data_IF_921315479028
#
_entry.id   IF_921315479028
#
_cell.length_a   1.000
_cell.length_b   1.000
_cell.length_c   1.000
_cell.angle_alpha   90.00
_cell.angle_beta   90.00
_cell.angle_gamma   90.00
#
_symmetry.space_group_name_H-M   'P 1'
#
loop_
_entity.id
_entity.type
_entity.pdbx_description
1 polymer ?
#
# COMPACT_ATOMS: atom_id res chain seq x y z
N UNK A 1 0.65 -8.26 -6.84
CA UNK A 1 -0.37 -8.18 -7.93
C UNK A 1 -1.96 -7.93 -7.44
N UNK A 2 -3.05 -6.94 -7.91
CA UNK A 2 -3.82 -7.53 -7.29
C UNK A 2 -4.91 -8.52 -8.47
N UNK A 3 -5.96 -8.91 -7.74
CA UNK A 3 -6.77 -10.24 -9.11
C UNK A 3 -7.44 -10.02 -9.89
N UNK A 4 -7.13 -9.19 -10.54
CA UNK A 4 -6.80 -8.10 -11.81
C UNK A 4 -5.99 -7.85 -12.31
N UNK A 5 -4.70 -8.28 -12.02
CA UNK A 5 -3.67 -8.16 -13.00
C UNK A 5 -2.42 -6.71 -12.89
N UNK A 6 -3.31 -5.89 -12.21
CA UNK A 6 -3.11 -4.87 -11.84
C UNK A 6 -1.26 -5.18 -10.39
N UNK A 7 -0.63 -3.84 -10.68
CA UNK A 7 0.46 -3.57 -9.97
C UNK A 7 0.33 -2.86 -8.81
N UNK A 8 -0.10 -3.13 -6.99
CA UNK A 8 -0.11 -2.43 -6.33
C UNK A 8 1.14 -1.82 -5.95
N UNK A 9 1.51 -0.93 -5.50
CA UNK A 9 2.81 0.29 -4.98
C UNK A 9 2.55 0.78 -3.69
N UNK A 10 3.48 0.48 -2.95
CA UNK A 10 3.35 1.90 -1.73
C UNK A 10 5.08 2.11 -1.84
N UNK A 11 5.13 3.26 -0.92
CA UNK A 11 6.25 4.54 -0.86
C UNK A 11 6.73 4.93 0.45
N UNK A 12 7.66 5.55 0.80
CA UNK A 12 8.15 5.72 1.81
C UNK A 12 7.56 7.52 2.37
N UNK A 13 7.35 8.34 0.94
CA UNK A 13 6.80 9.65 0.84
C UNK A 13 5.25 9.66 1.26
N UNK A 14 4.87 9.91 1.31
CA UNK A 14 3.12 9.82 1.30
C UNK A 14 1.95 8.64 1.92
N UNK A 15 2.33 7.80 2.39
CA UNK A 15 1.31 6.59 2.84
C UNK A 15 0.13 5.86 1.98
N UNK A 16 0.40 5.91 0.78
CA UNK A 16 -0.68 5.59 -0.23
C UNK A 16 -0.14 4.02 -1.11
N UNK A 17 -1.23 3.91 -0.94
CA UNK A 17 -1.54 2.48 -1.64
C UNK A 17 -1.93 2.82 -3.27
N UNK A 18 -1.16 2.52 -4.25
CA UNK A 18 -1.27 2.84 -5.55
C UNK A 18 -1.59 1.90 -6.13
N UNK A 19 -2.33 2.07 -7.37
CA UNK A 19 -2.80 0.71 -8.60
C UNK A 19 -2.61 1.46 -9.41
N UNK A 20 -1.57 0.78 -10.25
CA UNK A 20 -1.47 0.97 -11.81
C UNK A 20 -1.63 -0.37 -12.64
N UNK A 21 -2.18 -0.14 -13.82
CA UNK A 21 -2.58 -1.63 -14.89
C UNK A 21 -1.30 -1.64 -15.42
N UNK A 22 -1.27 -2.80 -15.96
CA UNK A 22 0.30 -2.92 -16.51
C UNK A 22 0.22 -2.59 -17.60
N UNK A 23 -0.53 -1.79 -18.33
CA UNK A 23 -0.43 -0.59 -19.32
C UNK A 23 -0.01 0.69 -18.88
N UNK A 24 0.64 0.41 -17.37
CA UNK A 24 0.92 1.72 -16.67
C UNK A 24 0.25 2.78 -16.38
N UNK A 25 -0.73 2.96 -16.72
CA UNK A 25 -1.70 3.76 -16.18
C UNK A 25 -2.23 4.06 -14.21
N UNK A 26 -1.76 5.07 -14.09
CA UNK A 26 -2.38 4.89 -12.66
C UNK A 26 -4.03 4.88 -12.44
N UNK A 27 -4.94 4.14 -11.62
CA UNK A 27 -6.34 4.13 -11.50
C UNK A 27 -7.04 4.45 -10.25
N UNK A 28 -6.23 4.55 -9.22
CA UNK A 28 -6.64 4.41 -7.78
C UNK A 28 -5.48 4.74 -6.95
N UNK A 29 -6.06 5.14 -5.91
CA UNK A 29 -5.21 5.67 -4.49
C UNK A 29 -6.10 5.46 -3.68
N UNK A 30 -5.49 5.07 -2.44
CA UNK A 30 -5.91 5.11 -1.14
C UNK A 30 -4.38 5.09 -0.31
N UNK A 31 -4.87 5.91 0.99
CA UNK A 31 -3.81 6.27 1.93
C UNK A 31 -4.07 4.57 3.01
N UNK A 32 -3.01 4.34 3.32
CA UNK A 32 -3.02 3.12 3.98
C UNK A 32 -2.63 3.70 5.76
N UNK A 33 -1.66 4.62 5.73
CA UNK A 33 -1.30 5.66 7.11
C UNK A 33 -1.39 7.16 6.63
N UNK A 34 -2.16 8.11 7.27
CA UNK A 34 -2.57 9.40 7.39
C UNK A 34 -1.90 10.22 8.46
N UNK A 35 -0.89 9.69 9.63
CA UNK A 35 -0.41 9.79 10.60
C UNK A 35 0.66 11.14 10.25
N UNK A 36 1.24 11.84 11.00
CA UNK A 36 2.84 12.35 10.83
C UNK A 36 1.90 13.91 10.10
N UNK A 37 3.37 14.89 9.60
CA UNK A 37 3.07 16.08 8.68
C UNK A 37 4.45 15.98 8.03
N UNK A 38 4.58 15.63 6.97
CA UNK A 38 3.28 15.45 5.90
C UNK A 38 2.55 14.17 5.68
N UNK A 39 1.53 13.38 5.28
CA UNK A 39 0.74 12.71 6.27
C UNK A 39 1.23 11.53 5.14
N UNK A 40 1.80 10.67 6.09
CA UNK A 40 2.04 9.51 5.70
C UNK A 40 3.54 8.79 5.52
N UNK A 41 4.30 9.93 5.29
CA UNK A 41 5.64 10.26 5.17
C UNK A 41 6.60 9.09 6.10
N UNK A 42 7.19 8.40 6.02
CA UNK A 42 8.21 7.26 6.80
C UNK A 42 6.83 6.03 6.78
N UNK A 43 5.95 5.87 6.43
CA UNK A 43 5.10 4.85 7.41
C UNK A 43 5.58 3.77 6.39
N UNK A 44 5.55 3.44 5.28
CA UNK A 44 5.32 2.51 4.41
C UNK A 44 6.46 2.09 3.81
N UNK A 45 6.57 0.82 3.52
CA UNK A 45 8.33 0.00 3.05
C UNK A 45 8.16 -1.07 3.06
N UNK A 46 7.10 -1.58 3.21
CA UNK A 46 6.58 -3.25 2.24
C UNK A 46 5.43 -4.10 1.96
N UNK A 47 5.34 -4.21 1.33
CA UNK A 47 3.68 -4.28 0.67
C UNK A 47 3.83 -6.41 0.19
N UNK A 48 2.90 -7.07 0.69
CA UNK A 48 2.47 -8.20 0.13
C UNK A 48 0.96 -8.80 -0.08
N UNK A 49 0.82 -9.54 -1.22
CA UNK A 49 -0.67 -10.07 -0.80
C UNK A 49 -0.63 -10.94 -0.02
N UNK A 50 -1.67 -11.34 0.65
CA UNK A 50 -2.04 -12.17 1.88
C UNK A 50 -2.64 -13.12 1.29
N UNK A 51 -2.17 -14.43 2.04
CA UNK A 51 -2.90 -15.77 1.22
C UNK A 51 -3.97 -15.85 0.78
N UNK A 52 -4.67 -16.73 -0.27
CA UNK A 52 -5.83 -16.96 -0.19
C UNK A 52 -6.98 -15.75 -0.69
N UNK A 53 -5.93 -14.97 -1.62
CA UNK A 53 -6.83 -12.99 -1.82
C UNK A 53 -7.31 -12.67 -0.70
N UNK A 54 -7.07 -12.86 0.90
CA UNK A 54 -7.37 -12.28 1.75
C UNK A 54 -7.35 -10.97 2.15
N UNK A 55 -6.27 -10.14 1.06
CA UNK A 55 -6.23 -8.92 1.18
C UNK A 55 -4.73 -8.58 1.05
N UNK A 56 -4.01 -7.58 1.93
CA UNK A 56 -2.72 -7.08 1.29
C UNK A 56 -1.92 -6.81 2.98
N UNK A 57 -1.12 -7.53 3.19
CA UNK A 57 0.05 -6.90 3.94
C UNK A 57 0.84 -5.92 4.35
N UNK A 58 0.71 -5.40 4.57
CA UNK A 58 1.64 -3.95 4.30
C UNK A 58 2.71 -3.90 5.75
N UNK A 59 3.75 -3.03 5.57
CA UNK A 59 4.90 -2.30 7.02
C UNK A 59 4.06 -1.03 7.13
N UNK A 60 3.89 -1.12 8.94
CA UNK A 60 3.37 0.57 8.94
C UNK A 60 4.17 0.69 10.30
N UNK A 61 5.46 1.42 9.36
CA UNK A 61 6.64 1.94 10.18
C UNK A 61 6.02 3.14 11.47
N UNK A 62 5.16 3.66 11.23
CA UNK A 62 4.67 4.90 12.27
C UNK A 62 4.59 4.16 13.53
N UNK A 63 4.13 3.21 13.12
CA UNK A 63 3.41 2.20 14.79
C UNK A 63 4.42 0.88 14.86
N UNK A 64 5.58 0.59 14.12
CA UNK A 64 6.41 -0.70 14.06
C UNK A 64 5.49 -2.05 13.81
N UNK A 65 4.58 -1.81 12.90
CA UNK A 65 3.82 -3.56 12.89
C UNK A 65 3.66 -3.72 11.52
N UNK A 66 3.46 -4.82 11.25
CA UNK A 66 2.41 -5.35 10.02
C UNK A 66 1.07 -5.44 10.25
N UNK A 67 0.45 -4.84 9.13
CA UNK A 67 -1.22 -4.77 9.19
C UNK A 67 -1.69 -5.55 7.85
N UNK A 68 -3.10 -5.70 7.92
CA UNK A 68 -3.57 -6.30 6.99
C UNK A 68 -4.91 -5.32 6.38
N UNK A 69 -4.53 -4.92 5.13
CA UNK A 69 -5.93 -4.53 4.61
C UNK A 69 -6.72 -5.49 4.04
N UNK A 70 -7.57 -5.20 4.17
CA UNK A 70 -8.90 -6.36 3.93
C UNK A 70 -10.01 -5.50 3.16
#
# INVERSE_FOLDING_TARGET
MAPGGDVLTVNGGDGRLVETTPAGTQIATRFLDKSGSPKGAGALFGLAVAPHAAGLYYVDDAVNTMRLLH
#
